data_IF_073787609033
#
_entry.id   IF_073787609033
#
_cell.length_a   1.000
_cell.length_b   1.000
_cell.length_c   1.000
_cell.angle_alpha   90.00
_cell.angle_beta   90.00
_cell.angle_gamma   90.00
#
_symmetry.space_group_name_H-M   'P 1'
#
loop_
_entity.id
_entity.type
_entity.pdbx_description
1 polymer ?
#
# COMPACT_ATOMS: atom_id res chain seq x y z
N UNK A 1 -14.30 10.55 -17.72
CA UNK A 1 -13.63 9.51 -17.54
C UNK A 1 -14.08 8.75 -16.40
N UNK A 2 -14.31 7.75 -16.10
CA UNK A 2 -15.25 7.01 -14.88
C UNK A 2 -13.93 6.21 -14.41
N UNK A 3 -13.39 6.71 -12.91
CA UNK A 3 -12.24 5.38 -12.31
C UNK A 3 -13.52 4.75 -11.70
N UNK A 4 -12.95 3.80 -11.60
CA UNK A 4 -13.25 2.86 -10.48
C UNK A 4 -12.97 1.59 -9.88
N UNK A 5 -12.79 1.24 -8.86
CA UNK A 5 -11.93 0.34 -8.07
C UNK A 5 -12.61 -1.27 -8.13
N UNK A 6 -11.59 -1.95 -8.58
CA UNK A 6 -12.50 -3.05 -8.59
C UNK A 6 -11.42 -3.92 -8.17
N UNK A 7 -11.55 -5.52 -7.89
CA UNK A 7 -10.78 -6.46 -7.60
C UNK A 7 -9.81 -6.35 -9.23
N UNK A 8 -9.21 -7.15 -8.98
CA UNK A 8 -7.93 -7.49 -9.83
C UNK A 8 -7.88 -8.58 -9.92
N UNK A 9 -7.80 -9.28 -11.55
CA UNK A 9 -7.74 -11.09 -11.39
C UNK A 9 -6.35 -10.76 -12.69
N UNK A 10 -6.20 -12.67 -12.59
CA UNK A 10 -4.82 -12.81 -13.45
C UNK A 10 -4.53 -12.22 -14.70
N UNK A 11 -5.74 -11.81 -15.09
CA UNK A 11 -6.07 -11.15 -16.87
C UNK A 11 -5.10 -9.55 -16.56
N UNK A 12 -5.13 -9.00 -15.55
CA UNK A 12 -4.57 -7.28 -14.90
C UNK A 12 -2.69 -8.03 -14.86
N UNK A 13 -2.55 -8.73 -14.52
CA UNK A 13 -1.34 -9.04 -14.51
C UNK A 13 -0.51 -7.88 -15.51
N UNK A 14 -0.06 -8.19 -16.52
CA UNK A 14 0.79 -7.79 -17.82
C UNK A 14 0.43 -5.79 -17.31
N UNK A 15 -0.73 -5.62 -17.16
CA UNK A 15 -1.25 -4.07 -17.03
C UNK A 15 -0.74 -3.74 -15.29
N UNK A 16 -0.82 -4.53 -14.48
CA UNK A 16 -0.29 -4.54 -12.83
C UNK A 16 1.10 -4.13 -13.06
N UNK A 17 1.80 -4.71 -13.55
CA UNK A 17 3.35 -4.91 -13.81
C UNK A 17 4.10 -3.85 -14.27
N UNK A 18 3.09 -3.26 -15.63
CA UNK A 18 3.67 -1.82 -15.88
C UNK A 18 3.44 -0.91 -15.20
N UNK A 19 2.40 -0.79 -13.78
CA UNK A 19 2.06 0.32 -13.34
C UNK A 19 3.34 -0.13 -12.10
N UNK A 20 3.48 -1.12 -11.83
CA UNK A 20 4.39 -1.58 -10.62
C UNK A 20 5.93 -1.13 -11.34
N UNK A 21 6.33 -1.06 -12.48
CA UNK A 21 7.31 -0.47 -13.49
C UNK A 21 7.59 0.90 -13.19
N UNK A 22 6.35 1.32 -13.54
CA UNK A 22 6.70 3.24 -13.47
C UNK A 22 6.59 3.35 -11.82
N UNK A 23 6.07 3.21 -11.13
CA UNK A 23 6.19 3.19 -9.85
C UNK A 23 7.71 3.42 -9.57
N UNK A 24 8.26 2.27 -9.71
CA UNK A 24 9.80 2.20 -9.22
C UNK A 24 10.19 3.16 -9.81
N UNK A 25 10.92 3.59 -11.44
CA UNK A 25 10.75 4.72 -11.62
C UNK A 25 10.79 5.98 -11.31
N UNK A 26 9.77 5.89 -10.33
CA UNK A 26 9.68 7.50 -10.06
C UNK A 26 9.72 7.51 -8.52
N UNK A 27 9.80 6.19 -7.85
CA UNK A 27 10.77 6.08 -6.22
C UNK A 27 12.12 6.11 -6.57
N UNK A 28 13.07 5.49 -7.81
CA UNK A 28 14.72 6.48 -7.84
C UNK A 28 14.51 7.53 -8.17
N UNK A 29 13.98 8.00 -8.58
CA UNK A 29 14.04 9.58 -9.39
C UNK A 29 13.54 10.32 -7.63
N UNK A 30 12.89 10.08 -7.11
CA UNK A 30 12.55 11.02 -5.92
C UNK A 30 13.56 10.38 -4.44
N UNK A 31 14.44 9.72 -4.87
CA UNK A 31 15.51 9.00 -4.03
C UNK A 31 15.45 8.12 -3.25
N UNK A 32 14.47 6.96 -3.22
CA UNK A 32 14.06 6.16 -2.68
C UNK A 32 14.38 4.64 -3.65
N UNK A 33 15.46 4.46 -2.98
CA UNK A 33 16.19 3.50 -3.88
C UNK A 33 16.02 2.08 -3.18
N UNK A 34 15.47 1.85 -2.02
CA UNK A 34 15.80 0.49 -1.27
C UNK A 34 14.50 0.01 -0.70
N UNK A 35 13.28 0.76 -1.19
CA UNK A 35 11.92 0.16 -0.08
C UNK A 35 11.68 -1.07 -1.65
N UNK A 36 11.43 -0.98 -2.85
CA UNK A 36 11.47 -2.25 -3.60
C UNK A 36 13.05 -2.40 -4.39
N UNK A 37 13.39 -3.60 -4.07
CA UNK A 37 14.48 -4.20 -4.73
C UNK A 37 14.16 -4.81 -5.78
N UNK A 38 15.25 -5.27 -6.62
CA UNK A 38 15.18 -5.75 -7.50
C UNK A 38 14.12 -6.69 -7.48
N UNK A 39 13.38 -6.80 -8.60
CA UNK A 39 12.59 -7.71 -9.01
C UNK A 39 11.19 -8.17 -8.04
N UNK A 40 11.36 -7.00 -7.22
CA UNK A 40 9.77 -6.90 -6.24
C UNK A 40 9.05 -5.83 -6.59
N UNK A 41 7.75 -5.70 -6.78
CA UNK A 41 6.93 -6.88 -6.14
C UNK A 41 6.82 -7.48 -7.69
N UNK A 42 7.16 -8.73 -7.38
CA UNK A 42 7.28 -9.89 -8.70
C UNK A 42 5.60 -10.58 -8.86
N UNK A 43 5.25 -11.03 -10.14
CA UNK A 43 3.73 -11.56 -10.36
C UNK A 43 3.89 -12.56 -9.29
N UNK A 44 4.12 -13.27 -8.40
CA UNK A 44 3.82 -14.34 -7.77
C UNK A 44 3.80 -13.51 -6.57
N UNK A 45 4.14 -12.82 -6.27
CA UNK A 45 3.45 -11.96 -4.90
C UNK A 45 2.15 -11.10 -5.40
N UNK A 46 1.76 -10.78 -6.31
CA UNK A 46 0.63 -10.07 -6.75
C UNK A 46 -0.46 -11.19 -6.89
N UNK A 47 0.08 -12.64 -7.78
CA UNK A 47 -1.09 -13.48 -7.58
C UNK A 47 -1.43 -13.86 -6.29
N UNK A 48 -0.58 -13.97 -5.45
CA UNK A 48 -0.89 -14.35 -4.22
C UNK A 48 -1.81 -13.26 -3.42
N UNK A 49 -1.54 -11.68 -3.83
CA UNK A 49 -2.53 -11.18 -3.20
C UNK A 49 -4.08 -11.53 -4.16
N UNK A 50 -3.75 -11.68 -5.32
CA UNK A 50 -4.96 -12.12 -5.60
C UNK A 50 -5.96 -13.56 -5.11
N UNK A 51 -5.40 -14.01 -5.10
CA UNK A 51 -5.78 -15.05 -4.62
C UNK A 51 -6.46 -15.49 -2.86
N UNK A 52 -5.22 -14.26 -2.49
CA UNK A 52 -5.78 -13.97 -1.16
C UNK A 52 -7.38 -13.02 -0.98
N UNK A 53 -7.77 -12.80 -2.10
CA UNK A 53 -8.87 -11.79 -2.41
C UNK A 53 -8.68 -10.34 -1.62
N UNK A 54 -7.24 -9.86 -2.26
CA UNK A 54 -6.39 -8.49 -1.18
C UNK A 54 -6.28 -7.66 -2.41
N UNK A 55 -6.33 -8.55 -3.68
CA UNK A 55 -5.61 -7.53 -4.48
C UNK A 55 -6.58 -6.55 -5.70
N UNK A 56 -6.41 -5.13 -5.84
CA UNK A 56 -7.37 -4.45 -6.24
C UNK A 56 -6.70 -3.38 -7.67
N UNK A 57 -7.19 -2.81 -8.34
CA UNK A 57 -6.89 -2.10 -9.10
C UNK A 57 -7.53 -0.55 -9.37
N UNK A 58 -7.31 0.64 -9.83
CA UNK A 58 -7.74 1.52 -10.09
C UNK A 58 -8.27 0.97 -11.47
N UNK A 59 -9.67 1.44 -12.15
CA UNK A 59 -9.47 1.12 -13.56
C UNK A 59 -10.04 1.97 -14.22
N UNK A 60 -9.41 3.16 -15.40
CA UNK A 60 -9.90 4.51 -15.73
C UNK A 60 -10.10 3.88 -16.95
N UNK A 61 -11.91 3.82 -17.51
CA UNK A 61 -12.36 3.65 -18.62
C UNK A 61 -11.33 1.98 -19.61
N UNK A 62 -11.14 1.22 -18.82
CA UNK A 62 -10.73 0.03 -19.37
C UNK A 62 -9.37 0.22 -19.34
N UNK A 63 -8.68 1.32 -18.93
CA UNK A 63 -7.31 1.16 -18.37
C UNK A 63 -6.82 1.08 -16.85
N UNK A 64 -5.62 -0.07 -16.66
CA UNK A 64 -5.21 -0.23 -15.19
C UNK A 64 -4.59 0.88 -15.00
N UNK A 65 -4.37 2.06 -13.84
CA UNK A 65 -3.91 3.18 -13.71
C UNK A 65 -3.24 3.04 -12.24
N UNK A 66 -3.29 1.89 -11.57
CA UNK A 66 -3.40 1.90 -10.44
C UNK A 66 -3.39 0.53 -9.56
N UNK A 67 -2.50 0.16 -8.65
CA UNK A 67 -2.64 -1.57 -8.34
C UNK A 67 -2.60 -1.19 -6.34
N UNK A 68 -3.25 -1.68 -5.53
CA UNK A 68 -2.74 -1.65 -4.02
C UNK A 68 -3.16 -2.98 -3.35
N UNK A 69 -2.68 -3.48 -2.27
CA UNK A 69 -3.21 -4.68 -1.86
C UNK A 69 -3.89 -3.78 -0.70
N UNK A 70 -4.73 -4.66 -0.19
CA UNK A 70 -5.93 -4.33 1.04
C UNK A 70 -6.19 -5.81 1.16
N UNK A 71 -5.41 -6.08 2.63
CA UNK A 71 -5.41 -7.46 3.09
C UNK A 71 -6.34 -7.20 4.58
N UNK A 72 -6.40 -8.94 5.31
CA UNK A 72 -6.68 -8.93 6.74
C UNK A 72 -5.79 -9.11 7.56
N UNK A 73 -5.75 -8.60 8.67
CA UNK A 73 -4.67 -8.95 9.66
C UNK A 73 -4.73 -10.42 10.02
N UNK A 74 -3.91 -11.08 10.71
CA UNK A 74 -2.57 -10.93 10.94
C UNK A 74 -1.42 -10.15 9.77
N UNK A 75 -0.77 -9.10 10.31
CA UNK A 75 0.86 -9.01 9.23
C UNK A 75 1.57 -9.31 10.49
N UNK A 76 2.65 -10.43 9.74
CA UNK A 76 3.42 -10.95 10.83
C UNK A 76 4.45 -10.19 11.08
N UNK A 77 4.84 -8.92 9.89
CA UNK A 77 5.70 -8.15 10.47
C UNK A 77 5.16 -7.02 11.53
N UNK A 78 3.81 -6.59 11.40
CA UNK A 78 3.34 -5.49 12.53
C UNK A 78 3.38 -6.27 13.98
N UNK A 79 4.19 -7.67 14.36
CA UNK A 79 3.74 -8.33 15.65
C UNK A 79 4.86 -7.74 16.77
N UNK A 80 6.02 -6.92 16.32
CA UNK A 80 7.17 -6.27 16.63
C UNK A 80 7.01 -4.89 16.66
N UNK A 81 6.95 -3.93 17.18
CA UNK A 81 6.99 -2.87 16.62
C UNK A 81 8.33 -1.82 17.86
N UNK A 82 8.95 -1.46 17.25
CA UNK A 82 10.08 -0.30 18.14
C UNK A 82 10.35 0.74 18.10
N UNK A 83 9.91 1.45 19.43
CA UNK A 83 10.27 3.12 19.29
C UNK A 83 8.77 3.82 19.00
N UNK A 84 7.84 2.44 19.85
CA UNK A 84 6.17 3.45 20.11
C UNK A 84 5.58 2.33 20.29
N UNK A 85 4.18 2.44 19.76
CA UNK A 85 3.59 1.41 20.08
C UNK A 85 2.24 2.00 19.07
N UNK A 86 1.09 0.76 18.77
CA UNK A 86 0.40 0.67 17.74
C UNK A 86 -0.98 2.00 18.85
N UNK A 87 -1.81 2.12 18.08
CA UNK A 87 -2.54 3.11 18.68
C UNK A 87 -3.56 2.25 19.11
N UNK A 88 -3.93 1.11 18.50
CA UNK A 88 -4.96 -0.52 19.39
C UNK A 88 -4.28 -1.86 18.96
N UNK A 89 -3.84 -2.66 19.80
CA UNK A 89 -3.25 -3.81 19.04
C UNK A 89 -4.24 -4.99 19.40
N UNK A 90 -5.32 -4.27 20.07
CA UNK A 90 -6.33 -5.25 20.38
C UNK A 90 -7.23 -5.74 19.44
N UNK A 91 -7.28 -4.78 18.32
CA UNK A 91 -8.76 -5.49 17.24
C UNK A 91 -8.23 -5.82 16.46
N UNK A 92 -8.47 -6.84 15.63
CA UNK A 92 -8.35 -6.86 14.10
C UNK A 92 -7.98 -5.88 13.16
N UNK A 93 -7.01 -5.46 12.56
CA UNK A 93 -7.12 -4.44 11.23
C UNK A 93 -7.01 -5.19 10.10
N UNK A 94 -6.61 -3.70 8.90
CA UNK A 94 -6.45 -4.63 7.51
C UNK A 94 -5.21 -4.01 7.56
N UNK A 95 -4.57 -4.18 6.19
CA UNK A 95 -3.26 -3.99 5.75
C UNK A 95 -3.22 -3.00 4.11
N UNK A 96 -2.38 -1.85 4.30
CA UNK A 96 -2.68 -1.64 2.62
C UNK A 96 -1.00 -1.60 2.21
N UNK A 97 -1.02 -2.30 1.09
CA UNK A 97 0.52 -2.82 0.91
C UNK A 97 0.41 -2.36 -1.00
N UNK A 98 1.60 -2.33 -1.28
CA UNK A 98 1.87 -2.45 -2.53
C UNK A 98 1.66 -0.96 -3.59
N UNK A 99 1.25 0.01 -2.84
CA UNK A 99 0.47 1.06 -3.67
C UNK A 99 1.45 1.44 -4.57
N UNK A 100 0.67 1.81 -5.89
CA UNK A 100 1.33 1.58 -7.05
C UNK A 100 0.73 2.81 -8.38
N UNK A 101 0.85 3.64 -9.12
CA UNK A 101 0.67 4.39 -9.73
C UNK A 101 0.86 4.87 -10.71
N UNK A 102 0.87 5.29 -12.01
CA UNK A 102 1.31 6.07 -13.18
C UNK A 102 1.84 7.07 -12.63
N UNK A 103 2.62 8.24 -12.81
CA UNK A 103 3.19 9.47 -12.22
C UNK A 103 2.24 10.52 -12.64
N UNK A 104 1.85 10.69 -13.67
CA UNK A 104 0.58 11.59 -14.31
C UNK A 104 -0.45 11.19 -13.18
N UNK A 105 -0.90 10.42 -12.69
CA UNK A 105 -2.57 10.64 -12.17
C UNK A 105 -2.18 11.04 -11.11
N UNK A 106 -3.36 11.67 -10.81
CA UNK A 106 -3.67 12.32 -9.06
C UNK A 106 -4.31 11.81 -8.67
N UNK A 107 -4.31 11.84 -7.04
CA UNK A 107 -5.65 11.88 -6.02
C UNK A 107 -5.58 10.70 -5.84
N UNK A 108 -4.54 9.61 -6.12
CA UNK A 108 -5.03 7.94 -5.81
C UNK A 108 -4.64 7.12 -4.51
N UNK A 109 -3.71 7.90 -4.00
CA UNK A 109 -3.61 7.82 -2.32
C UNK A 109 -5.09 8.26 -1.72
N UNK A 110 -5.56 9.33 -1.63
CA UNK A 110 -6.80 9.55 -1.10
C UNK A 110 -8.13 8.22 -1.89
N UNK A 111 -8.21 8.35 -3.24
CA UNK A 111 -9.25 7.31 -3.15
C UNK A 111 -8.71 5.79 -2.93
N UNK A 112 -7.86 5.03 -2.59
CA UNK A 112 -7.34 4.40 -2.29
C UNK A 112 -8.17 4.39 -0.86
N UNK A 113 -7.55 5.19 -0.18
CA UNK A 113 -7.85 5.18 1.55
C UNK A 113 -9.43 5.51 1.69
N UNK A 114 -10.29 6.08 1.38
CA UNK A 114 -11.66 6.70 1.00
C UNK A 114 -12.27 5.24 0.44
N UNK A 115 -11.84 4.72 -0.07
CA UNK A 115 -12.38 3.12 -1.07
C UNK A 115 -12.13 2.32 0.49
N UNK A 116 -10.86 2.34 1.03
CA UNK A 116 -10.79 1.25 2.49
C UNK A 116 -11.27 1.06 3.38
N UNK A 117 -11.31 2.92 3.93
CA UNK A 117 -12.13 3.41 5.29
C UNK A 117 -13.53 3.07 5.04
N UNK A 118 -14.13 2.95 4.04
CA UNK A 118 -15.39 2.54 3.53
C UNK A 118 -15.44 1.23 3.56
N UNK A 119 -14.71 0.37 3.53
CA UNK A 119 -15.17 -1.28 4.30
C UNK A 119 -14.20 -1.09 5.28
N UNK A 120 -13.55 -0.56 6.11
CA UNK A 120 -13.29 -1.19 7.34
C UNK A 120 -12.42 0.37 8.01
N UNK A 121 -12.47 0.38 9.42
CA UNK A 121 -12.35 1.25 10.36
C UNK A 121 -11.04 1.61 10.90
N UNK A 122 -10.11 0.25 10.76
CA UNK A 122 -9.13 0.14 11.40
C UNK A 122 -7.97 0.02 10.19
N UNK A 123 -7.21 0.58 9.66
CA UNK A 123 -5.64 0.22 9.18
C UNK A 123 -4.50 0.76 9.69
N UNK A 124 -3.79 0.13 8.95
CA UNK A 124 -2.53 -0.28 9.37
C UNK A 124 -1.45 0.43 7.77
N UNK A 125 -0.20 0.70 7.68
CA UNK A 125 0.54 1.39 6.82
C UNK A 125 1.79 1.46 7.12
N UNK A 126 2.67 1.19 6.49
CA UNK A 126 4.01 1.10 6.45
C UNK A 126 5.18 1.56 5.27
N UNK A 127 6.10 2.44 5.24
CA UNK A 127 6.71 3.08 4.25
C UNK A 127 8.07 2.78 4.73
N UNK A 128 9.40 3.28 3.62
CA UNK A 128 10.77 3.35 3.98
C UNK A 128 10.97 4.97 4.09
N UNK A 129 11.28 5.09 5.20
CA UNK A 129 12.41 6.08 5.64
C UNK A 129 12.21 7.37 3.93
N UNK A 130 12.86 6.94 3.22
CA UNK A 130 12.92 7.78 1.86
C UNK A 130 12.04 8.00 0.88
N UNK A 131 10.79 7.52 1.21
CA UNK A 131 9.43 7.47 0.42
C UNK A 131 8.99 8.47 0.80
N UNK A 132 9.40 9.90 0.34
CA UNK A 132 8.72 10.96 0.84
C UNK A 132 7.27 11.55 0.30
N UNK A 133 6.87 10.86 -0.71
CA UNK A 133 5.76 10.92 -1.53
C UNK A 133 4.88 10.02 -0.64
N UNK A 134 5.01 9.45 -0.54
CA UNK A 134 4.18 8.49 0.54
C UNK A 134 3.97 9.04 2.03
N UNK A 135 5.20 9.00 2.77
CA UNK A 135 4.99 10.10 4.21
C UNK A 135 4.39 11.37 4.10
N UNK A 136 4.75 12.14 2.94
CA UNK A 136 3.17 13.21 2.88
C UNK A 136 2.01 12.17 2.97
N UNK A 137 1.90 11.88 1.80
CA UNK A 137 0.53 11.21 1.67
C UNK A 137 -0.11 10.54 2.83
N UNK A 138 0.73 10.02 3.38
CA UNK A 138 0.05 9.02 4.68
C UNK A 138 -0.07 10.34 5.94
N UNK A 139 0.91 11.53 6.23
CA UNK A 139 0.93 12.08 7.28
C UNK A 139 -0.80 12.83 6.85
N UNK A 140 -1.15 13.53 5.36
CA UNK A 140 -2.24 13.86 5.24
C UNK A 140 -3.19 14.25 5.12
N UNK A 141 -3.22 12.13 5.19
CA UNK A 141 -4.52 11.68 5.32
C UNK A 141 -5.23 11.35 6.55
N UNK A 142 -3.90 11.77 7.42
CA UNK A 142 -4.40 11.78 8.70
C UNK A 142 -3.97 10.41 9.85
N UNK A 143 -2.80 9.72 9.11
CA UNK A 143 -3.22 8.93 10.40
C UNK A 143 -1.62 8.97 10.82
N UNK A 144 -1.49 8.18 11.84
CA UNK A 144 -0.54 8.41 13.12
C UNK A 144 0.80 7.35 13.45
N UNK A 145 1.94 8.24 13.10
CA UNK A 145 3.05 7.79 13.38
C UNK A 145 2.94 6.58 14.72
N UNK A 146 3.38 5.33 14.25
CA UNK A 146 3.71 4.15 15.72
C UNK A 146 5.01 3.65 15.65
N UNK A 147 5.62 3.60 15.10
CA UNK A 147 6.99 3.31 15.61
C UNK A 147 7.40 2.61 14.58
N UNK A 148 8.80 1.76 14.48
CA UNK A 148 9.21 1.60 13.49
C UNK A 148 9.13 -0.53 13.40
N UNK A 149 8.60 -0.69 12.50
CA UNK A 149 8.71 -2.43 12.19
C UNK A 149 9.98 -2.80 11.59
N UNK A 150 10.18 -4.11 11.30
CA UNK A 150 11.06 -4.46 10.45
C UNK A 150 10.16 -5.31 9.74
N UNK A 151 11.19 -6.01 8.40
CA UNK A 151 10.79 -6.78 7.42
C UNK A 151 11.92 -8.02 7.57
N UNK A 152 11.40 -9.25 7.28
CA UNK A 152 12.23 -10.29 7.41
C UNK A 152 13.77 -10.87 6.86
N UNK A 153 13.77 -9.42 5.85
CA UNK A 153 15.12 -9.29 5.53
C UNK A 153 15.85 -8.39 6.55
N UNK A 154 15.26 -7.47 7.70
CA UNK A 154 15.92 -6.49 8.63
C UNK A 154 15.64 -5.50 8.22
N UNK A 155 15.22 -5.01 7.07
CA UNK A 155 15.21 -3.53 6.73
C UNK A 155 13.66 -2.96 8.05
N UNK A 156 14.19 -2.03 7.52
CA UNK A 156 13.46 -0.87 8.87
C UNK A 156 11.84 -0.08 7.94
N UNK A 157 10.77 -0.06 8.35
CA UNK A 157 10.00 0.53 8.09
C UNK A 157 9.11 1.69 9.02
N UNK A 158 8.72 2.68 8.74
CA UNK A 158 7.90 3.57 9.90
C UNK A 158 6.51 3.10 9.41
N UNK A 159 6.03 2.74 10.67
CA UNK A 159 4.64 2.08 10.62
C UNK A 159 3.48 3.42 11.31
N UNK A 160 2.66 3.41 10.69
CA UNK A 160 1.50 4.28 10.84
C UNK A 160 0.29 3.29 11.12
N UNK A 161 -0.88 4.05 12.01
CA UNK A 161 -2.34 3.70 11.99
C UNK A 161 -3.39 4.54 11.69
N UNK A 162 -4.44 4.51 11.20
CA UNK A 162 -5.51 5.25 11.42
C UNK A 162 -7.01 4.31 12.07
N UNK A 163 -7.44 4.46 12.72
CA UNK A 163 -8.96 4.15 13.34
C UNK A 163 -9.85 5.23 12.94
N UNK A 164 -10.71 4.96 12.52
CA UNK A 164 -11.91 5.98 12.08
C UNK A 164 -13.42 5.32 13.01
N UNK A 165 -14.05 6.61 13.87
CA UNK A 165 -15.15 5.81 14.42
C UNK A 165 -16.28 5.87 13.16
N UNK A 166 -16.91 5.36 13.36
CA UNK A 166 -18.41 5.55 12.64
C UNK A 166 -19.41 5.40 13.33
#
# INVERSE_FOLDING_TARGET
>A
MKRIIRKASPADMTAIMKVMDAAKCIMRQDGNMLQWGKGYPSESIILSDIERDGAYVIDDDGRVIAYFAFLPSPEPTYNIISGGEWLDDTQPYHVVHRIASYPEVHGVFCSIMDYCFSKESNIRIDTHRDNNIMLHNINKYGFTYCGIIYLKSGDERLAYQKIIIR
#
